data_IF_038368584214
#
_entry.id   IF_038368584214
#
_cell.length_a   1.000
_cell.length_b   1.000
_cell.length_c   1.000
_cell.angle_alpha   90.00
_cell.angle_beta   90.00
_cell.angle_gamma   90.00
#
_symmetry.space_group_name_H-M   'P 1'
#
loop_
_entity.id
_entity.type
_entity.pdbx_description
1 polymer ?
#
# COMPACT_ATOMS: atom_id res chain seq x y z
N UNK A 1 13.94 10.75 10.82
CA UNK A 1 12.95 10.33 10.29
C UNK A 1 12.36 11.45 9.80
N UNK A 2 13.02 11.82 8.42
CA UNK A 2 12.80 12.59 7.72
C UNK A 2 10.63 12.90 7.19
N UNK A 3 10.61 13.94 7.79
CA UNK A 3 9.14 14.21 7.35
C UNK A 3 8.41 14.32 6.08
N UNK A 4 7.29 13.92 5.67
CA UNK A 4 6.84 13.71 4.48
C UNK A 4 6.15 15.12 4.43
N UNK A 5 6.18 16.13 3.30
CA UNK A 5 4.75 16.93 2.81
C UNK A 5 4.43 16.44 1.94
N UNK A 6 3.46 16.07 1.36
CA UNK A 6 2.68 15.68 0.50
C UNK A 6 1.81 16.84 -0.12
N UNK A 7 2.13 17.48 -0.98
CA UNK A 7 1.95 18.73 -1.64
C UNK A 7 0.60 18.07 -1.94
N UNK A 8 -0.80 17.81 -1.76
CA UNK A 8 -2.06 17.54 -2.16
C UNK A 8 -2.41 19.14 -2.60
N UNK A 9 -2.73 19.25 -4.07
CA UNK A 9 -3.44 20.85 -4.02
C UNK A 9 -4.56 20.05 -4.89
N UNK A 10 -5.80 20.46 -3.61
CA UNK A 10 -6.98 19.88 -4.26
C UNK A 10 -7.46 21.72 -5.21
N UNK A 11 -7.98 21.38 -6.34
CA UNK A 11 -8.72 22.49 -6.95
C UNK A 11 -10.09 21.58 -6.91
N UNK A 12 -10.73 21.94 -5.96
CA UNK A 12 -11.62 21.50 -5.69
C UNK A 12 -12.84 22.45 -5.89
N UNK A 13 -13.77 22.30 -6.95
CA UNK A 13 -14.77 23.30 -7.37
C UNK A 13 -15.91 22.72 -6.54
N UNK A 14 -15.85 23.29 -5.01
CA UNK A 14 -16.59 22.91 -4.44
C UNK A 14 -17.11 24.35 -3.92
N UNK A 15 -18.67 24.08 -3.38
CA UNK A 15 -19.35 25.86 -3.31
C UNK A 15 -19.53 25.62 -1.52
N UNK A 16 -18.39 24.86 -1.09
CA UNK A 16 -18.24 25.08 0.52
C UNK A 16 -16.38 24.72 1.30
N UNK A 17 -16.60 25.61 2.38
CA UNK A 17 -15.40 25.25 2.65
C UNK A 17 -14.94 23.50 3.33
N UNK A 18 -13.64 23.66 2.72
CA UNK A 18 -12.77 22.13 3.04
C UNK A 18 -12.16 21.94 4.18
N UNK A 19 -12.25 21.00 4.78
CA UNK A 19 -10.89 20.70 5.99
C UNK A 19 -10.45 19.36 5.93
N UNK A 20 -9.51 19.70 6.02
CA UNK A 20 -8.25 18.77 6.24
C UNK A 20 -7.58 18.62 7.47
N UNK A 21 -7.66 17.31 8.05
CA UNK A 21 -6.87 16.93 9.57
C UNK A 21 -5.48 15.89 8.59
N UNK A 22 -4.96 15.76 9.21
CA UNK A 22 -3.88 14.62 10.17
C UNK A 22 -3.14 14.28 10.82
N UNK A 23 -2.99 13.08 10.62
CA UNK A 23 -2.63 12.06 12.21
C UNK A 23 -1.30 10.69 11.70
N UNK A 24 -0.80 10.78 12.50
CA UNK A 24 0.39 9.64 12.39
C UNK A 24 -0.32 8.46 12.75
N UNK A 25 -0.86 6.89 11.84
CA UNK A 25 -1.60 6.06 11.73
C UNK A 25 -0.97 5.43 11.20
N UNK A 26 -1.28 3.87 11.55
CA UNK A 26 -0.05 2.98 10.35
C UNK A 26 0.74 2.83 9.85
N UNK A 27 1.83 3.83 10.73
CA UNK A 27 3.74 3.84 10.39
C UNK A 27 3.56 5.03 9.36
N UNK A 28 2.63 5.75 9.23
CA UNK A 28 2.75 7.07 8.00
C UNK A 28 1.72 8.14 8.23
N UNK A 29 1.59 9.55 7.89
CA UNK A 29 0.83 10.32 8.15
C UNK A 29 -0.42 9.91 7.18
N UNK A 30 -1.38 10.09 8.04
CA UNK A 30 -2.86 9.84 6.94
C UNK A 30 -3.41 11.17 7.13
N UNK A 31 -3.81 11.70 5.72
CA UNK A 31 -4.48 13.16 5.51
C UNK A 31 -5.96 12.58 4.98
N UNK A 32 -6.82 12.86 5.77
CA UNK A 32 -8.44 13.54 5.45
C UNK A 32 -8.62 14.70 5.30
N UNK A 33 -9.04 14.87 3.86
CA UNK A 33 -10.03 16.09 2.79
C UNK A 33 -11.08 15.93 3.25
N UNK A 34 -12.26 16.53 3.75
CA UNK A 34 -13.90 16.23 3.11
C UNK A 34 -14.23 17.80 3.26
N UNK A 35 -15.62 18.10 3.00
CA UNK A 35 -16.62 19.17 3.33
C UNK A 35 -16.81 19.79 4.63
N UNK A 36 -16.61 20.95 5.17
CA UNK A 36 -16.50 21.25 7.01
C UNK A 36 -17.38 20.73 7.70
N UNK A 37 -18.84 20.64 7.01
CA UNK A 37 -19.52 19.89 7.86
C UNK A 37 -19.52 18.84 7.93
N UNK A 38 -18.81 18.02 7.34
CA UNK A 38 -18.19 16.32 7.53
C UNK A 38 -17.02 16.50 8.72
N UNK A 39 -16.59 17.37 9.60
CA UNK A 39 -15.67 17.39 10.24
C UNK A 39 -15.93 15.62 11.48
N UNK A 40 -17.17 15.52 11.82
CA UNK A 40 -17.52 14.72 12.91
C UNK A 40 -16.64 13.12 11.92
N UNK A 41 -17.22 13.25 10.87
CA UNK A 41 -16.91 11.41 10.00
C UNK A 41 -15.62 11.50 9.77
N UNK A 42 -14.67 13.03 9.87
CA UNK A 42 -12.95 12.79 10.04
C UNK A 42 -12.80 11.86 11.90
N UNK A 43 -13.24 12.34 12.42
CA UNK A 43 -12.89 11.76 13.10
C UNK A 43 -13.14 10.99 13.46
N UNK A 44 -14.24 10.66 13.01
CA UNK A 44 -15.01 8.69 13.12
C UNK A 44 -13.49 7.66 12.33
N UNK A 45 -13.39 8.47 10.83
CA UNK A 45 -12.59 7.47 9.80
C UNK A 45 -11.07 7.65 11.03
N UNK A 46 -10.44 8.61 11.34
CA UNK A 46 -9.26 8.02 12.49
C UNK A 46 -9.60 7.18 13.27
N UNK A 47 -10.58 7.56 14.18
CA UNK A 47 -11.00 5.97 14.79
C UNK A 47 -10.69 4.71 14.19
N UNK A 48 -11.50 4.70 13.11
CA UNK A 48 -11.71 3.40 12.45
C UNK A 48 -10.43 2.93 12.18
N UNK A 49 -9.50 4.02 11.52
CA UNK A 49 -7.66 3.41 11.14
C UNK A 49 -7.00 3.17 12.02
N UNK A 50 -7.09 3.74 13.26
CA UNK A 50 -6.63 3.16 14.63
C UNK A 50 -6.78 1.64 14.74
N UNK A 51 -8.06 1.49 15.00
CA UNK A 51 -9.13 0.02 15.33
C UNK A 51 -8.12 -0.90 13.99
N UNK A 52 -8.07 -0.64 12.81
CA UNK A 52 -7.31 -1.56 12.08
C UNK A 52 -6.23 -1.39 11.78
N UNK A 53 -5.44 -0.69 12.40
CA UNK A 53 -4.33 -0.53 13.06
C UNK A 53 -3.90 -1.48 14.38
N UNK A 54 -4.91 -1.55 14.87
CA UNK A 54 -4.80 -2.81 15.86
C UNK A 54 -4.65 -4.14 15.88
N UNK A 55 -5.26 -4.44 14.26
CA UNK A 55 -5.78 -5.71 14.03
C UNK A 55 -4.84 -5.89 12.88
N UNK A 56 -4.69 -5.18 12.00
CA UNK A 56 -3.38 -5.17 10.89
C UNK A 56 -2.08 -5.36 10.99
N UNK A 57 -1.38 -4.69 11.73
CA UNK A 57 -0.33 -4.18 12.20
C UNK A 57 0.79 -5.48 12.60
N UNK A 58 2.15 -5.53 12.16
CA UNK A 58 3.08 -6.92 12.47
C UNK A 58 4.27 -6.14 13.56
N UNK A 59 3.39 -4.81 14.17
CA UNK A 59 4.25 -4.23 15.60
C UNK A 59 3.32 -4.49 16.30
N UNK A 60 4.25 -4.66 17.43
CA UNK A 60 3.84 -4.48 19.22
C UNK A 60 2.75 -3.47 19.63
N UNK A 61 1.77 -3.47 20.04
CA UNK A 61 1.42 -4.56 20.65
C UNK A 61 0.41 -5.65 19.97
N UNK A 62 -0.04 -5.44 18.68
CA UNK A 62 -1.31 -5.49 17.47
C UNK A 62 -1.75 -6.62 17.41
N UNK A 63 -3.05 -7.24 16.71
CA UNK A 63 -3.26 -8.13 16.79
C UNK A 63 -2.16 -9.57 15.97
N UNK A 64 -1.93 -8.61 14.36
CA UNK A 64 -1.09 -9.78 13.61
C UNK A 64 0.25 -9.90 14.50
N UNK A 65 1.13 -8.66 15.25
CA UNK A 65 2.23 -8.80 16.59
C UNK A 65 1.64 -10.12 17.45
N UNK A 66 0.59 -10.30 17.93
CA UNK A 66 -0.10 -11.58 18.69
C UNK A 66 0.17 -12.70 18.02
N UNK A 67 -0.30 -12.87 16.61
CA UNK A 67 -0.41 -14.38 15.84
C UNK A 67 1.23 -14.01 15.50
N UNK A 68 2.01 -13.62 15.10
CA UNK A 68 3.31 -13.77 14.79
C UNK A 68 4.45 -14.70 15.49
N UNK A 69 3.57 -14.31 17.13
CA UNK A 69 4.82 -14.78 17.88
C UNK A 69 3.91 -15.78 18.30
N UNK A 70 2.81 -16.02 18.65
CA UNK A 70 2.00 -17.16 19.77
C UNK A 70 1.17 -18.10 18.62
N UNK A 71 1.51 -17.56 17.12
CA UNK A 71 0.89 -18.86 15.96
C UNK A 71 -0.55 -19.20 16.18
N UNK A 72 -1.60 -18.21 17.15
CA UNK A 72 -2.52 -18.42 17.39
C UNK A 72 -3.29 -17.29 17.83
N UNK A 73 -4.19 -16.51 17.17
CA UNK A 73 -5.30 -15.89 17.95
C UNK A 73 -6.18 -16.19 17.65
N UNK A 74 -7.73 -15.50 18.48
CA UNK A 74 -8.96 -15.70 18.56
C UNK A 74 -9.28 -15.25 17.02
N UNK A 75 -10.27 -15.91 16.35
CA UNK A 75 -10.91 -15.37 15.31
C UNK A 75 -11.63 -13.82 15.11
N UNK A 76 -10.87 -13.35 14.48
CA UNK A 76 -11.13 -11.76 13.96
C UNK A 76 -11.92 -11.54 12.78
N UNK A 77 -13.30 -11.00 12.40
CA UNK A 77 -13.54 -10.85 10.88
C UNK A 77 -12.63 -10.01 10.45
N UNK A 78 -12.36 -9.13 10.35
CA UNK A 78 -11.52 -8.13 9.67
C UNK A 78 -9.91 -9.02 9.67
N UNK A 79 -9.07 -9.46 10.28
CA UNK A 79 -8.52 -9.95 10.14
C UNK A 79 -8.14 -11.57 8.96
N UNK A 80 -9.16 -12.83 9.12
CA UNK A 80 -9.60 -13.22 8.63
C UNK A 80 -10.15 -12.57 6.70
N UNK A 81 -10.79 -11.48 6.78
CA UNK A 81 -11.17 -10.93 5.31
C UNK A 81 -9.99 -10.70 5.37
N UNK A 82 -9.00 -9.67 5.71
CA UNK A 82 -7.74 -9.44 4.93
C UNK A 82 -6.93 -10.32 4.48
N UNK A 83 -6.64 -11.65 5.37
CA UNK A 83 -5.98 -13.08 4.93
C UNK A 83 -6.80 -13.55 3.48
N UNK A 84 -8.15 -13.84 3.45
CA UNK A 84 -8.55 -14.17 2.23
C UNK A 84 -8.32 -13.23 0.89
N UNK A 85 -8.35 -12.07 1.09
CA UNK A 85 -8.04 -11.13 -0.12
C UNK A 85 -6.60 -11.19 -0.45
N UNK A 86 -5.66 -11.70 0.50
CA UNK A 86 -4.14 -11.74 0.37
C UNK A 86 -4.10 -13.14 -0.21
N UNK A 87 -4.73 -13.92 0.39
CA UNK A 87 -4.86 -15.38 -0.96
C UNK A 87 -5.12 -15.26 -2.42
N UNK A 88 -6.39 -14.02 -2.57
CA UNK A 88 -6.68 -14.19 -3.87
C UNK A 88 -5.16 -13.38 -4.70
N UNK A 89 -4.78 -12.02 -4.12
CA UNK A 89 -4.06 -11.44 -4.88
C UNK A 89 -2.40 -12.72 -4.78
N UNK A 90 -2.17 -13.60 -3.87
CA UNK A 90 -1.07 -13.90 -4.21
C UNK A 90 -1.29 -14.50 -5.64
N UNK A 91 -2.98 -15.34 -5.62
CA UNK A 91 -2.58 -16.66 -6.72
C UNK A 91 -3.00 -15.63 -7.83
N UNK A 92 -3.54 -14.27 -8.25
CA UNK A 92 -3.57 -13.06 -9.15
C UNK A 92 -2.41 -13.04 -9.72
N UNK A 93 -1.52 -12.61 -8.87
CA UNK A 93 0.26 -12.17 -8.98
C UNK A 93 1.50 -13.20 -9.22
N UNK A 94 0.15 -14.35 -9.32
CA UNK A 94 1.34 -16.09 -9.21
C UNK A 94 2.57 -15.26 -8.12
N UNK A 95 2.13 -15.59 -7.30
CA UNK A 95 3.32 -15.51 -6.03
C UNK A 95 4.06 -14.44 -5.73
N UNK A 96 3.92 -13.35 -6.34
CA UNK A 96 4.88 -12.28 -6.28
C UNK A 96 4.24 -11.11 -5.06
N UNK A 97 2.84 -11.54 -4.45
CA UNK A 97 2.18 -10.83 -3.65
C UNK A 97 2.25 -11.77 -2.81
N UNK A 98 3.25 -11.88 -1.23
CA UNK A 98 2.69 -13.43 -0.20
C UNK A 98 3.05 -12.43 1.51
N UNK A 99 2.18 -12.27 1.78
CA UNK A 99 1.94 -11.65 2.94
C UNK A 99 3.11 -12.37 4.37
N UNK A 100 3.17 -13.90 3.98
CA UNK A 100 4.37 -14.54 4.63
C UNK A 100 5.86 -14.17 4.38
N UNK A 101 5.67 -13.16 3.36
CA UNK A 101 7.05 -12.06 3.49
C UNK A 101 7.46 -11.63 4.94
N UNK A 102 6.65 -11.56 5.68
CA UNK A 102 7.05 -11.14 6.93
C UNK A 102 8.43 -12.45 7.57
N UNK A 103 8.19 -13.49 6.92
CA UNK A 103 9.49 -14.25 7.65
C UNK A 103 10.86 -13.70 7.10
N UNK A 104 10.44 -12.84 6.28
CA UNK A 104 11.89 -11.96 5.60
C UNK A 104 11.77 -10.55 6.24
N UNK A 105 11.03 -10.05 6.09
CA UNK A 105 11.01 -8.56 6.10
C UNK A 105 10.60 -8.12 7.62
N UNK A 106 10.34 -9.09 8.58
CA UNK A 106 9.78 -8.89 10.13
C UNK A 106 11.14 -9.28 10.99
N UNK A 107 10.91 -10.61 10.31
CA UNK A 107 12.30 -11.98 11.43
C UNK A 107 13.70 -11.65 10.91
N UNK A 108 13.94 -10.86 9.86
CA UNK A 108 15.10 -11.27 9.84
C UNK A 108 15.63 -10.22 9.37
N UNK A 109 15.02 -8.96 8.86
CA UNK A 109 15.82 -7.16 8.21
C UNK A 109 15.20 -6.54 9.55
N UNK A 110 14.40 -6.58 9.78
CA UNK A 110 12.96 -6.14 11.20
C UNK A 110 13.08 -4.33 10.42
N UNK A 111 12.79 -4.71 9.37
CA UNK A 111 11.98 -3.50 8.59
C UNK A 111 11.37 -2.43 9.36
N UNK A 112 11.53 -1.43 9.95
CA UNK A 112 10.89 -0.04 10.75
C UNK A 112 11.40 -0.49 12.41
N UNK A 113 12.20 -1.36 12.61
CA UNK A 113 12.61 -1.50 13.98
C UNK A 113 14.08 -1.13 14.27
N UNK A 114 14.78 -0.46 15.34
CA UNK A 114 15.54 -0.20 15.89
C UNK A 114 16.82 -0.98 15.55
N UNK A 115 16.65 -2.25 15.86
CA UNK A 115 17.29 -3.36 15.68
C UNK A 115 17.33 -4.06 14.07
N UNK A 116 17.10 -3.13 12.91
CA UNK A 116 16.90 -3.27 11.74
C UNK A 116 18.42 -3.96 11.36
N UNK A 117 18.78 -4.48 10.54
CA UNK A 117 20.07 -5.14 10.18
C UNK A 117 19.77 -6.20 8.69
N UNK A 118 21.00 -5.92 7.99
CA UNK A 118 21.11 -7.21 7.11
C UNK A 118 21.10 -8.72 6.98
N UNK A 119 20.31 -9.37 6.46
CA UNK A 119 20.76 -10.65 6.90
C UNK A 119 21.67 -11.67 5.85
N UNK A 120 22.01 -12.90 6.45
CA UNK A 120 22.94 -13.20 5.88
C UNK A 120 22.60 -14.02 4.32
N UNK A 121 22.73 -14.58 3.77
CA UNK A 121 22.02 -15.22 2.34
C UNK A 121 21.14 -16.37 2.98
N UNK A 122 22.50 -17.01 3.76
CA UNK A 122 21.90 -18.19 4.17
C UNK A 122 20.45 -18.46 5.15
N UNK A 123 20.34 -17.32 5.89
CA UNK A 123 18.98 -17.22 6.66
C UNK A 123 18.02 -16.53 5.69
N UNK A 124 18.58 -16.06 4.52
CA UNK A 124 17.36 -15.48 3.19
C UNK A 124 16.61 -16.78 2.66
N UNK A 125 17.93 -17.69 2.17
CA UNK A 125 17.30 -19.13 1.79
C UNK A 125 16.61 -19.89 2.70
N UNK A 126 16.81 -20.29 3.69
CA UNK A 126 15.85 -20.56 4.63
C UNK A 126 14.96 -20.30 4.90
N UNK A 127 14.49 -18.87 5.23
CA UNK A 127 13.09 -18.30 5.67
C UNK A 127 12.09 -19.04 4.94
N UNK A 128 10.94 -20.05 5.57
CA UNK A 128 9.91 -19.87 5.09
C UNK A 128 8.44 -19.18 4.67
N UNK A 129 8.10 -19.07 3.34
CA UNK A 129 7.04 -18.66 2.82
C UNK A 129 5.71 -19.55 2.18
N UNK A 130 5.11 -19.31 2.81
CA UNK A 130 3.93 -20.28 2.55
C UNK A 130 2.53 -19.89 2.84
N UNK A 131 1.64 -19.38 2.09
CA UNK A 131 0.52 -18.55 2.40
C UNK A 131 -0.68 -19.45 2.61
N UNK A 132 -0.76 -20.21 1.88
CA UNK A 132 -1.27 -21.76 2.08
C UNK A 132 -1.35 -22.21 3.62
N UNK A 133 -0.36 -22.04 4.45
CA UNK A 133 -0.60 -22.71 5.75
C UNK A 133 -0.80 -22.03 6.76
N UNK A 134 -1.92 -20.73 6.13
CA UNK A 134 -2.27 -20.22 7.15
C UNK A 134 -4.30 -20.76 7.09
N UNK A 135 -4.41 -21.09 8.11
CA UNK A 135 -5.63 -21.44 8.94
C UNK A 135 -6.05 -20.80 9.27
N UNK A 136 -7.83 -20.48 8.80
CA UNK A 136 -8.51 -19.75 9.61
C UNK A 136 -10.29 -20.57 9.76
N UNK A 137 -10.63 -20.60 11.16
CA UNK A 137 -11.66 -21.23 11.54
C UNK A 137 -12.43 -20.63 12.30
N UNK A 138 -13.59 -21.35 12.52
CA UNK A 138 -14.88 -20.24 13.32
C UNK A 138 -14.39 -19.76 15.09
N UNK A 139 -12.58 -19.88 15.15
CA UNK A 139 -12.70 -19.64 16.29
C UNK A 139 -11.06 -18.97 16.98
N UNK A 140 -10.45 -19.42 15.59
CA UNK A 140 -8.98 -18.98 15.30
C UNK A 140 -8.85 -18.84 14.18
N UNK A 141 -7.70 -17.92 14.10
CA UNK A 141 -6.75 -17.85 12.66
C UNK A 141 -5.55 -18.62 13.38
N UNK A 142 -4.72 -19.75 12.69
CA UNK A 142 -3.32 -20.35 12.72
C UNK A 142 -2.81 -20.10 11.55
N UNK A 143 -1.47 -19.98 12.09
CA UNK A 143 -0.05 -20.01 11.30
C UNK A 143 0.91 -20.90 11.87
N UNK A 144 1.61 -21.88 11.05
CA UNK A 144 2.65 -22.61 11.52
C UNK A 144 4.26 -22.06 12.36
N UNK A 145 4.70 -22.38 12.63
CA UNK A 145 5.63 -21.81 13.94
C UNK A 145 6.45 -21.04 12.71
N UNK A 146 7.04 -21.63 11.80
CA UNK A 146 7.93 -20.52 10.91
C UNK A 146 7.37 -19.60 10.15
N UNK A 147 6.38 -19.16 10.11
CA UNK A 147 5.44 -18.51 9.28
C UNK A 147 5.37 -17.18 9.94
N UNK A 148 5.87 -15.83 9.88
CA UNK A 148 5.59 -14.70 9.97
C UNK A 148 5.00 -14.04 8.96
N UNK A 149 3.46 -12.58 9.10
CA UNK A 149 2.82 -12.04 8.17
C UNK A 149 3.30 -10.86 8.38
N UNK A 150 3.63 -10.37 7.10
CA UNK A 150 3.48 -8.76 7.17
C UNK A 150 2.21 -8.81 6.16
N UNK A 151 1.13 -7.52 6.80
CA UNK A 151 0.20 -6.87 5.72
C UNK A 151 0.72 -5.79 5.02
N UNK A 152 2.04 -5.65 5.15
CA UNK A 152 2.18 -3.61 4.77
C UNK A 152 2.59 -3.63 3.59
N UNK A 153 1.93 -4.73 2.58
CA UNK A 153 1.58 -4.22 0.98
C UNK A 153 0.62 -4.52 0.62
N UNK A 154 -0.64 -4.40 1.44
CA UNK A 154 -2.37 -4.01 1.53
C UNK A 154 -2.93 -3.18 2.24
N UNK A 155 -1.99 -3.69 3.40
CA UNK A 155 -2.82 -3.14 4.74
C UNK A 155 -3.72 -1.30 4.66
N UNK A 156 -2.63 -0.32 3.94
CA UNK A 156 -3.37 0.65 4.19
C UNK A 156 -3.90 1.24 2.66
N UNK A 157 -4.31 0.48 1.69
CA UNK A 157 -5.21 0.18 0.29
C UNK A 157 -6.16 -0.69 0.95
N UNK A 158 -6.04 -1.43 2.27
CA UNK A 158 -7.39 -1.50 2.61
C UNK A 158 -7.99 -0.95 3.78
N UNK A 159 -6.97 -0.48 4.66
CA UNK A 159 -7.74 1.39 5.18
C UNK A 159 -8.15 2.23 4.65
N UNK A 160 -7.86 2.36 3.30
CA UNK A 160 -8.92 3.40 2.50
C UNK A 160 -9.86 2.94 2.00
N UNK A 161 -10.18 2.04 1.61
CA UNK A 161 -11.41 1.31 1.08
C UNK A 161 -12.17 1.38 2.37
N UNK A 162 -12.26 0.76 3.72
CA UNK A 162 -12.47 0.88 4.66
C UNK A 162 -13.34 2.07 5.65
N UNK A 163 -12.73 3.10 5.46
CA UNK A 163 -12.96 4.26 5.48
C UNK A 163 -13.71 4.81 4.75
N UNK A 164 -13.58 4.66 2.85
CA UNK A 164 -13.98 5.04 1.92
C UNK A 164 -15.64 4.80 1.98
N UNK A 165 -15.93 3.18 2.74
CA UNK A 165 -17.05 2.45 2.50
C UNK A 165 -17.97 3.19 3.65
N UNK A 166 -17.51 3.61 5.05
CA UNK A 166 -18.16 3.74 5.89
C UNK A 166 -18.34 5.53 5.37
N UNK A 167 -17.68 6.38 4.72
CA UNK A 167 -18.04 7.75 3.95
C UNK A 167 -18.99 7.47 3.05
N UNK A 168 -19.64 6.62 2.94
CA UNK A 168 -20.19 5.99 1.44
C UNK A 168 -21.69 6.31 2.03
N UNK A 169 -21.57 4.82 3.12
CA UNK A 169 -22.82 4.70 4.05
C UNK A 169 -23.10 6.35 4.81
N UNK A 170 -22.69 7.45 5.14
CA UNK A 170 -23.17 8.50 5.38
C UNK A 170 -23.16 9.52 3.97
N UNK A 171 -23.54 8.92 3.20
CA UNK A 171 -23.40 9.89 1.65
C UNK A 171 -22.55 10.75 1.50
N UNK A 172 -21.26 10.33 2.00
CA UNK A 172 -20.15 11.81 1.68
C UNK A 172 -19.55 10.99 0.26
N UNK A 173 -19.78 12.00 -0.89
CA UNK A 173 -19.04 11.48 -1.87
C UNK A 173 -18.23 12.59 -2.28
N UNK A 174 -17.98 13.31 -1.52
CA UNK A 174 -16.39 14.46 -2.07
C UNK A 174 -15.10 14.55 -0.96
N UNK A 175 -14.38 14.93 -1.32
CA UNK A 175 -13.22 14.37 -0.38
C UNK A 175 -11.56 13.68 -0.92
N UNK A 176 -10.61 13.37 -0.52
CA UNK A 176 -9.87 12.84 -0.62
C UNK A 176 -9.34 12.32 0.86
N UNK A 177 -9.24 10.75 0.70
CA UNK A 177 -8.10 10.10 1.62
C UNK A 177 -6.86 9.62 1.30
N UNK A 178 -5.96 9.98 2.01
CA UNK A 178 -4.57 9.35 1.81
C UNK A 178 -3.99 9.00 2.52
N UNK A 179 -3.21 8.04 2.70
CA UNK A 179 -2.52 6.93 3.52
C UNK A 179 -0.81 6.96 2.96
N UNK A 180 0.12 7.87 2.89
CA UNK A 180 0.96 7.57 2.23
C UNK A 180 0.51 7.87 0.86
N UNK A 181 1.31 6.65 -0.09
CA UNK A 181 0.98 6.73 -1.62
C UNK A 181 -0.47 5.81 -2.26
N UNK A 182 -1.33 5.50 -1.06
CA UNK A 182 -2.31 5.15 -1.54
C UNK A 182 -3.53 6.02 -1.19
N UNK A 183 -4.47 6.11 -1.48
CA UNK A 183 -5.40 7.71 -1.84
C UNK A 183 -6.53 7.06 -2.78
N UNK A 184 -7.56 7.57 -1.77
CA UNK A 184 -9.08 7.67 -2.74
C UNK A 184 -9.17 9.22 -3.14
N UNK A 185 -9.93 9.59 -4.22
CA UNK A 185 -10.47 10.88 -4.91
C UNK A 185 -11.79 9.92 -4.75
N UNK A 186 -12.71 10.68 -3.94
CA UNK A 186 -14.27 10.63 -3.64
C UNK A 186 -14.56 10.97 -5.03
N UNK A 187 -14.68 12.45 -5.18
CA UNK A 187 -15.51 13.02 -6.51
C UNK A 187 -13.32 13.26 -7.58
N UNK A 188 -13.98 14.06 -7.96
CA UNK A 188 -12.54 14.75 -9.58
C UNK A 188 -11.52 15.28 -8.02
N UNK A 189 -10.19 14.84 -8.35
CA UNK A 189 -8.87 15.27 -8.05
C UNK A 189 -7.98 15.91 -8.93
N UNK A 190 -6.99 16.42 -8.15
CA UNK A 190 -5.56 16.72 -8.87
C UNK A 190 -4.38 16.11 -7.90
N UNK A 191 -3.76 15.61 -8.13
CA UNK A 191 -2.71 14.91 -7.24
C UNK A 191 -1.17 15.21 -8.22
N UNK A 192 -0.13 14.58 -7.49
CA UNK A 192 1.28 14.42 -8.01
C UNK A 192 1.78 13.27 -7.43
N UNK A 193 2.46 13.20 -8.37
CA UNK A 193 3.76 11.66 -8.72
C UNK A 193 5.31 12.50 -7.39
N UNK A 194 5.30 11.52 -6.86
CA UNK A 194 7.03 12.48 -6.33
C UNK A 194 7.73 11.82 -7.45
N UNK A 195 9.37 12.46 -7.20
CA UNK A 195 9.97 11.61 -8.12
C UNK A 195 10.80 10.91 -6.77
N UNK A 196 11.33 9.54 -6.93
CA UNK A 196 12.69 8.59 -6.32
C UNK A 196 13.64 9.42 -5.60
N UNK A 197 13.96 10.03 -6.82
CA UNK A 197 15.15 10.63 -6.47
C UNK A 197 15.04 12.25 -5.72
N UNK A 198 14.14 12.72 -5.40
CA UNK A 198 13.95 14.15 -4.88
C UNK A 198 12.89 14.14 -4.54
N UNK A 199 12.37 15.30 -3.38
CA UNK A 199 11.26 15.47 -2.71
C UNK A 199 10.01 16.32 -4.08
N UNK A 200 10.77 17.06 -5.02
CA UNK A 200 9.69 17.17 -6.17
C UNK A 200 8.65 16.10 -6.57
N UNK A 201 7.55 16.70 -6.83
CA UNK A 201 6.82 16.21 -7.82
C UNK A 201 7.28 16.11 -9.20
N UNK A 202 7.18 14.93 -10.39
CA UNK A 202 7.62 14.91 -11.40
C UNK A 202 6.59 14.53 -12.32
N UNK A 203 5.37 14.24 -12.09
CA UNK A 203 4.08 14.68 -12.73
C UNK A 203 2.96 15.11 -11.71
N UNK A 204 1.85 15.78 -12.60
CA UNK A 204 0.81 16.20 -12.14
C UNK A 204 -0.08 15.89 -12.89
N UNK A 205 -1.69 15.08 -12.48
CA UNK A 205 -2.36 13.91 -12.72
C UNK A 205 -3.86 14.61 -12.31
N UNK A 206 -4.70 14.74 -13.18
CA UNK A 206 -6.13 15.06 -12.79
C UNK A 206 -6.78 13.55 -13.28
N UNK A 207 -7.26 13.82 -12.06
CA UNK A 207 -8.58 12.52 -12.54
C UNK A 207 -9.66 12.67 -13.38
N UNK A 208 -9.91 11.57 -14.42
CA UNK A 208 -11.49 11.55 -15.06
C UNK A 208 -12.53 10.85 -14.23
N UNK A 209 -12.57 10.11 -13.91
CA UNK A 209 -13.61 9.65 -12.90
C UNK A 209 -13.65 9.44 -11.74
N UNK A 210 -14.77 10.08 -10.64
CA UNK A 210 -14.73 9.97 -9.52
C UNK A 210 -14.62 8.52 -9.07
N UNK A 211 -14.13 8.45 -7.42
CA UNK A 211 -13.51 6.77 -6.93
C UNK A 211 -12.52 6.71 -7.29
N UNK A 212 -11.83 7.21 -7.56
CA UNK A 212 -10.30 7.41 -8.21
C UNK A 212 -9.49 6.45 -7.09
N UNK A 213 -8.61 5.39 -7.45
CA UNK A 213 -8.05 4.81 -6.58
C UNK A 213 -6.84 5.05 -6.78
N UNK A 214 -5.00 5.23 -6.14
CA UNK A 214 -4.01 5.30 -6.52
C UNK A 214 -3.25 4.80 -5.37
N UNK A 215 -2.49 3.75 -6.09
CA UNK A 215 -1.24 3.02 -4.96
C UNK A 215 0.01 3.07 -5.63
N UNK A 216 0.84 3.88 -4.84
CA UNK A 216 2.31 3.79 -5.12
C UNK A 216 2.85 3.18 -4.02
N UNK A 217 3.96 2.16 -4.93
CA UNK A 217 5.41 1.28 -3.84
C UNK A 217 6.39 1.88 -4.44
N UNK A 218 7.16 2.27 -3.83
CA UNK A 218 8.52 2.93 -4.04
C UNK A 218 9.67 2.40 -2.64
N UNK A 219 10.75 2.07 -3.75
CA UNK A 219 12.22 1.37 -2.93
C UNK A 219 12.96 2.50 -2.12
N UNK A 220 12.57 3.79 -2.18
CA UNK A 220 13.31 4.59 -1.50
C UNK A 220 12.75 4.90 -0.32
N UNK A 221 11.68 4.36 0.58
CA UNK A 221 10.65 5.45 1.42
C UNK A 221 11.45 4.16 3.02
N UNK A 222 11.85 3.32 2.47
CA UNK A 222 11.91 1.86 3.51
C UNK A 222 13.10 0.74 3.18
N UNK A 223 14.63 1.50 3.55
CA UNK A 223 15.41 0.66 3.53
C UNK A 223 16.49 0.60 4.92
N UNK A 224 17.13 -0.77 5.04
CA UNK A 224 18.46 -1.11 5.97
C UNK A 224 19.91 -0.46 4.98
N UNK A 225 20.25 0.54 5.70
CA UNK A 225 21.59 1.11 5.45
C UNK A 225 21.69 1.76 4.39
N UNK A 226 20.91 1.43 2.97
CA UNK A 226 21.09 1.91 1.87
C UNK A 226 19.92 1.80 0.37
N UNK A 227 19.55 2.18 -0.10
CA UNK A 227 18.26 1.81 -1.48
C UNK A 227 18.54 0.76 -1.62
N UNK A 228 19.70 -0.47 -1.50
CA UNK A 228 19.49 -1.34 -2.35
C UNK A 228 19.40 -2.57 -1.07
N UNK A 229 18.89 -2.35 0.00
CA UNK A 229 18.36 -3.14 1.31
C UNK A 229 17.10 -3.02 1.39
N UNK A 230 15.98 -2.44 0.31
CA UNK A 230 14.77 -1.62 0.42
C UNK A 230 13.85 -2.96 1.04
N UNK A 231 12.58 -2.54 1.40
CA UNK A 231 11.42 -3.42 1.83
C UNK A 231 10.50 -4.31 0.91
N UNK A 232 11.13 -3.63 -0.49
CA UNK A 232 10.13 -4.72 -1.70
C UNK A 232 10.72 -6.06 -2.06
N UNK A 233 10.30 -7.01 -1.61
CA UNK A 233 11.20 -8.37 -1.56
C UNK A 233 10.59 -8.67 -2.54
N UNK A 234 11.21 -9.49 -3.37
CA UNK A 234 10.91 -11.00 -3.90
C UNK A 234 10.15 -11.87 -3.46
N UNK A 235 8.96 -12.75 -2.84
CA UNK A 235 8.87 -13.99 -2.51
C UNK A 235 9.06 -14.88 -2.55
N UNK A 236 9.70 -15.20 -4.38
CA UNK A 236 9.94 -16.35 -4.65
C UNK A 236 11.54 -16.61 -4.75
N UNK A 237 12.16 -15.01 -4.34
CA UNK A 237 14.30 -14.78 -4.56
C UNK A 237 14.48 -15.14 -2.88
N UNK A 238 14.05 -14.44 -2.13
CA UNK A 238 14.03 -13.61 -0.80
C UNK A 238 14.78 -12.72 -1.75
N UNK A 239 14.99 -11.44 -2.79
CA UNK A 239 15.96 -10.81 -3.05
C UNK A 239 14.78 -9.39 -3.15
N UNK A 240 16.09 -8.30 -3.08
CA UNK A 240 14.58 -7.14 -3.51
C UNK A 240 14.70 -7.31 -5.31
N UNK A 241 13.37 -6.15 -5.17
CA UNK A 241 13.01 -6.17 -6.17
C UNK A 241 13.85 -5.15 -7.43
N UNK A 242 14.62 -5.62 -8.79
CA UNK A 242 15.60 -4.24 -9.28
C UNK A 242 15.10 -3.38 -10.33
N UNK A 243 13.91 -3.89 -10.79
CA UNK A 243 13.22 -3.57 -12.33
C UNK A 243 13.06 -2.41 -12.46
N UNK A 244 12.34 -1.71 -10.98
CA UNK A 244 11.59 -0.44 -10.98
C UNK A 244 12.15 0.26 -9.55
N UNK A 245 11.98 1.24 -9.47
CA UNK A 245 12.14 2.36 -8.53
C UNK A 245 10.84 2.87 -7.59
N UNK A 246 10.15 2.81 -8.74
CA UNK A 246 8.24 3.57 -7.93
C UNK A 246 7.68 2.66 -9.17
N UNK A 247 6.41 2.69 -8.73
CA UNK A 247 5.46 1.53 -9.17
C UNK A 247 3.88 2.53 -8.59
N UNK A 248 3.58 3.55 -9.73
CA UNK A 248 2.01 3.92 -9.08
C UNK A 248 0.87 3.37 -10.25
N UNK A 249 -0.09 2.98 -9.46
CA UNK A 249 -1.15 2.07 -9.87
C UNK A 249 -2.57 2.71 -10.01
N UNK A 250 -3.16 2.69 -10.98
CA UNK A 250 -4.56 3.46 -11.13
C UNK A 250 -6.00 2.94 -11.08
N UNK A 251 -6.57 2.75 -10.41
CA UNK A 251 -8.11 2.00 -10.24
C UNK A 251 -9.16 2.59 -10.13
N UNK A 252 -10.55 1.85 -10.50
CA UNK A 252 -11.77 2.53 -9.81
C UNK A 252 -12.18 1.38 -8.78
N UNK A 253 -12.25 2.83 -7.44
CA UNK A 253 -12.73 1.84 -6.16
C UNK A 253 -12.23 0.25 -5.46
N UNK A 254 -10.91 0.50 -5.95
CA UNK A 254 -10.27 -1.01 -5.08
C UNK A 254 -8.60 -0.46 -4.91
N UNK A 255 -8.52 0.12 -3.81
CA UNK A 255 -7.37 0.24 -3.03
C UNK A 255 -6.49 -0.61 -2.48
N UNK A 256 -7.20 -1.58 -1.93
CA UNK A 256 -6.32 -2.88 -1.08
C UNK A 256 -5.90 -3.69 -2.63
N UNK A 257 -6.74 -3.63 -3.57
CA UNK A 257 -6.31 -4.52 -4.59
C UNK A 257 -4.69 -3.93 -5.44
N UNK A 258 -4.89 -2.88 -5.99
CA UNK A 258 -3.60 -2.14 -6.54
C UNK A 258 -2.96 -1.97 -5.12
N UNK A 259 -2.72 -1.61 -4.29
CA UNK A 259 -1.74 -1.78 -3.10
C UNK A 259 -1.34 -3.16 -3.44
N UNK A 260 -2.06 -3.91 -2.89
CA UNK A 260 -1.21 -5.32 -3.55
C UNK A 260 -0.42 -5.90 -4.83
N UNK A 261 -1.19 -5.06 -5.61
CA UNK A 261 -0.43 -5.60 -6.92
C UNK A 261 0.66 -4.48 -6.97
N UNK A 262 1.00 -2.94 -6.52
CA UNK A 262 1.99 -2.03 -6.90
C UNK A 262 2.95 -2.60 -5.83
N UNK A 263 2.73 -3.25 -5.14
CA UNK A 263 3.77 -4.37 -4.13
C UNK A 263 4.15 -5.50 -4.94
N UNK A 264 3.02 -6.56 -5.77
CA UNK A 264 3.70 -7.27 -6.58
C UNK A 264 4.65 -6.46 -7.88
N UNK A 265 4.16 -6.00 -8.44
CA UNK A 265 4.46 -5.42 -9.42
C UNK A 265 6.37 -4.48 -8.99
N UNK A 266 6.34 -3.95 -8.25
CA UNK A 266 7.51 -3.81 -7.84
C UNK A 266 8.69 -4.76 -7.38
N UNK A 267 8.32 -6.02 -7.36
CA UNK A 267 9.25 -6.86 -7.45
C UNK A 267 9.08 -8.05 -8.62
N UNK A 268 8.47 -8.05 -9.58
CA UNK A 268 8.43 -8.89 -10.30
C UNK A 268 9.90 -8.32 -11.79
N UNK A 269 10.67 -9.21 -12.34
CA UNK A 269 11.20 -8.75 -13.27
C UNK A 269 10.35 -8.35 -14.43
N UNK A 270 10.83 -6.77 -15.03
CA UNK A 270 10.13 -6.05 -16.03
C UNK A 270 9.40 -6.64 -17.13
N UNK A 271 9.78 -7.96 -17.64
CA UNK A 271 8.98 -8.44 -18.77
C UNK A 271 7.92 -9.13 -17.91
N UNK A 272 7.63 -9.19 -17.09
CA UNK A 272 6.58 -10.57 -16.26
C UNK A 272 5.73 -8.97 -15.33
N UNK A 273 5.98 -7.86 -15.11
CA UNK A 273 5.33 -6.42 -14.64
C UNK A 273 4.61 -6.22 -16.00
N UNK A 274 5.48 -5.88 -16.77
CA UNK A 274 4.44 -5.27 -18.50
C UNK A 274 3.73 -6.24 -19.20
N UNK A 275 3.75 -7.65 -18.91
CA UNK A 275 2.78 -8.59 -19.28
C UNK A 275 1.32 -9.17 -18.09
N UNK A 276 1.66 -8.55 -17.38
CA UNK A 276 0.56 -8.50 -15.93
C UNK A 276 -0.15 -7.67 -16.17
N UNK A 277 0.51 -6.02 -16.09
CA UNK A 277 -0.31 -4.93 -16.56
C UNK A 277 -1.06 -4.72 -17.69
N UNK A 278 -0.57 -5.32 -18.40
CA UNK A 278 -1.68 -5.59 -19.99
C UNK A 278 -2.13 -6.32 -19.67
N UNK A 279 -2.83 -7.60 -19.36
CA UNK A 279 -3.48 -8.19 -18.74
C UNK A 279 -4.63 -7.65 -18.01
N UNK A 280 -4.24 -6.80 -17.26
CA UNK A 280 -5.21 -6.26 -16.24
C UNK A 280 -5.40 -4.27 -16.89
N UNK A 281 -6.26 -4.84 -17.61
CA UNK A 281 -6.57 -2.96 -18.42
C UNK A 281 -7.25 -2.14 -17.80
N UNK A 282 -8.02 -3.17 -16.77
CA UNK A 282 -8.72 -2.14 -15.37
C UNK A 282 -7.96 -1.08 -14.55
N UNK A 283 -6.41 -1.66 -14.85
CA UNK A 283 -5.62 -0.59 -14.30
C UNK A 283 -4.72 0.10 -15.18
N UNK A 284 -4.40 1.06 -14.70
CA UNK A 284 -3.71 2.33 -15.21
C UNK A 284 -2.56 2.24 -14.43
N UNK A 285 -1.42 2.61 -14.90
CA UNK A 285 0.20 2.55 -14.49
C UNK A 285 1.24 3.89 -15.49
N UNK A 286 1.88 4.06 -14.11
CA UNK A 286 3.10 5.24 -14.13
C UNK A 286 4.32 4.00 -13.34
N UNK A 287 5.52 4.03 -14.13
CA UNK A 287 6.37 3.41 -13.68
C UNK A 287 7.63 4.07 -13.93
N UNK A 288 8.14 4.24 -12.42
CA UNK A 288 9.88 4.47 -12.92
C UNK A 288 10.89 3.33 -12.73
N UNK A 289 11.62 3.24 -14.18
CA UNK A 289 12.80 2.05 -13.76
C UNK A 289 14.00 2.34 -13.39
N UNK A 290 14.57 1.69 -12.83
CA UNK A 290 16.09 1.59 -11.87
C UNK A 290 17.03 2.64 -13.24
N UNK A 291 17.00 2.97 -14.45
CA UNK A 291 17.29 2.87 -15.56
C UNK A 291 17.13 4.62 -15.64
N UNK A 292 15.68 5.05 -14.66
CA UNK A 292 15.17 6.24 -14.71
C UNK A 292 14.12 6.39 -15.66
N UNK A 293 14.31 5.47 -16.56
CA UNK A 293 13.09 5.51 -17.06
C UNK A 293 11.34 5.55 -17.07
N UNK A 294 10.70 6.41 -17.46
CA UNK A 294 9.52 6.31 -17.24
C UNK A 294 8.36 5.58 -18.59
N UNK A 295 8.07 4.24 -17.65
CA UNK A 295 6.68 3.70 -18.46
C UNK A 295 5.39 3.79 -18.03
N UNK A 296 4.61 4.29 -19.04
CA UNK A 296 2.70 4.26 -18.65
C UNK A 296 2.24 3.70 -19.55
N UNK A 297 0.92 3.02 -18.92
CA UNK A 297 0.08 2.60 -19.79
C UNK A 297 -1.26 3.02 -19.47
N UNK A 298 -2.51 2.29 -20.22
CA UNK A 298 -4.15 2.25 -19.39
C UNK A 298 -4.50 3.67 -19.38
N UNK A 299 -3.64 4.74 -19.20
CA UNK A 299 -3.91 5.85 -18.28
C UNK A 299 -4.83 6.49 -18.69
N UNK A 300 -5.78 7.10 -19.52
CA UNK A 300 -6.22 7.30 -20.17
C UNK A 300 -7.57 7.32 -19.95
N UNK A 301 -8.04 6.17 -19.45
CA UNK A 301 -9.92 6.19 -19.15
C UNK A 301 -9.34 6.59 -17.10
N UNK A 302 -8.56 6.88 -16.45
CA UNK A 302 -8.49 7.62 -15.27
C UNK A 302 -8.07 8.90 -15.08
N UNK A 303 -7.26 9.04 -15.72
CA UNK A 303 -6.54 10.19 -15.35
C UNK A 303 -6.03 11.21 -16.66
N UNK A 304 -5.69 12.46 -16.51
CA UNK A 304 -5.08 13.40 -17.33
C UNK A 304 -3.62 13.84 -16.84
N UNK A 305 -2.97 12.86 -17.63
CA UNK A 305 -1.20 13.43 -17.24
C UNK A 305 -1.32 15.14 -17.93
N UNK A 306 -0.62 16.11 -17.12
CA UNK A 306 -0.88 17.60 -17.14
C UNK A 306 0.51 17.76 -17.48
N UNK A 307 1.73 17.15 -17.20
CA UNK A 307 3.05 17.76 -17.07
C UNK A 307 3.68 16.52 -16.49
N UNK A 308 5.08 16.30 -17.67
CA UNK A 308 5.65 15.33 -16.65
C UNK A 308 7.28 16.40 -16.60
N UNK A 309 7.80 16.44 -15.68
CA UNK A 309 8.90 17.05 -15.26
C UNK A 309 10.13 15.82 -15.30
N UNK A 310 11.47 16.66 -15.42
CA UNK A 310 12.82 15.57 -14.93
C UNK A 310 12.64 14.88 -13.48
N UNK A 311 12.49 13.79 -13.59
CA UNK A 311 13.17 13.19 -12.47
C UNK A 311 14.13 13.29 -11.11
N UNK A 312 15.14 14.57 -11.73
CA UNK A 312 16.29 14.31 -11.30
C UNK A 312 16.11 16.16 -10.81
#
# INVERSE_FOLDING_TARGET
MKFFTLFLLPILLLSGEILTRTQAIMGTFVHITLPKENNKEISTSFEQLKGLEDVLSSYAPHLVYQLNQKHTVPYNPTLAYAITLSKDYYNDTNGYFDITIGSISKKLYHFGEENSSIPNNQALQKAQRNINSIEINNTSIVTKENITLDLGGMGKGYAVDRVVEHLSEQNISQGVIALSGDIRCLNLCTFGLQSPYSEKTFATLTSKIPQLSISTSGTYRRYVKDQTHHHLIDPKTAKQGKAFVSVSLFTHTDNTKIDAYATAVSVMPKAKALTFLKKHREIGFVLVLSDGKIVYGNLNAFVKMEAIRDLF
#
